data_IF_251539894562
#
_entry.id   IF_251539894562
#
_cell.length_a   1.000
_cell.length_b   1.000
_cell.length_c   1.000
_cell.angle_alpha   90.00
_cell.angle_beta   90.00
_cell.angle_gamma   90.00
#
_symmetry.space_group_name_H-M   'P 1'
#
loop_
_entity.id
_entity.type
_entity.pdbx_description
1 polymer ?
#
# COMPACT_ATOMS: atom_id res chain seq x y z
N UNK A 1 19.43 8.93 -12.84
CA UNK A 1 19.88 7.82 -12.90
C UNK A 1 18.82 6.67 -14.30
N UNK A 2 19.29 6.21 -14.73
CA UNK A 2 18.37 5.58 -15.99
C UNK A 2 17.11 4.04 -15.24
N UNK A 3 15.73 4.54 -15.52
CA UNK A 3 15.50 3.69 -14.09
C UNK A 3 14.23 2.35 -15.21
N UNK A 4 15.42 1.50 -15.34
CA UNK A 4 15.17 -0.06 -16.31
C UNK A 4 14.61 -0.81 -15.90
N UNK A 5 13.75 -1.24 -16.17
CA UNK A 5 13.77 -2.95 -15.26
C UNK A 5 13.93 -4.14 -16.74
N UNK A 6 15.09 -4.37 -17.28
CA UNK A 6 15.33 -5.06 -18.37
C UNK A 6 15.48 -4.28 -19.37
N UNK A 7 14.74 -3.85 -20.63
CA UNK A 7 15.14 -3.54 -21.34
C UNK A 7 13.97 -2.17 -21.34
N UNK A 8 12.78 -2.22 -20.29
CA UNK A 8 11.76 -1.50 -20.23
C UNK A 8 12.45 -0.27 -19.64
N UNK A 9 11.88 1.11 -20.45
CA UNK A 9 12.20 2.02 -19.65
C UNK A 9 11.15 2.30 -18.97
N UNK A 10 11.00 2.33 -17.79
CA UNK A 10 9.91 2.43 -17.01
C UNK A 10 9.43 4.57 -16.58
N UNK A 11 8.64 4.68 -16.81
CA UNK A 11 8.41 6.17 -16.95
C UNK A 11 8.98 6.28 -15.74
N UNK A 12 9.53 7.44 -15.34
CA UNK A 12 9.76 8.65 -13.85
C UNK A 12 8.63 8.45 -13.00
N UNK A 13 7.65 8.65 -13.60
CA UNK A 13 6.53 8.94 -13.09
C UNK A 13 5.50 7.77 -12.30
N UNK A 14 5.79 6.71 -11.88
CA UNK A 14 5.18 5.65 -11.35
C UNK A 14 4.88 6.04 -10.01
N UNK A 15 3.68 6.21 -9.12
CA UNK A 15 3.41 6.01 -8.00
C UNK A 15 3.14 4.73 -7.64
N UNK A 16 3.03 4.37 -6.43
CA UNK A 16 2.67 3.06 -5.80
C UNK A 16 1.51 4.02 -4.94
N UNK A 17 0.12 3.62 -5.29
CA UNK A 17 -0.93 4.43 -4.97
C UNK A 17 -1.44 3.77 -3.40
N UNK A 18 -1.50 2.60 -3.12
CA UNK A 18 -2.47 1.94 -2.15
C UNK A 18 -0.65 2.09 -1.16
N UNK A 19 0.41 2.53 -0.90
CA UNK A 19 1.35 2.18 -0.17
C UNK A 19 0.99 2.36 1.28
N UNK A 20 0.35 3.43 1.39
CA UNK A 20 -0.14 3.64 2.66
C UNK A 20 -1.59 2.78 3.47
N UNK A 21 -2.47 2.66 2.32
CA UNK A 21 -3.70 1.55 2.65
C UNK A 21 -3.46 0.37 3.42
N UNK A 22 -2.68 -0.29 3.02
CA UNK A 22 -1.98 -1.52 4.02
C UNK A 22 -1.92 -1.56 5.34
N UNK A 23 -2.63 -2.30 5.89
CA UNK A 23 -1.83 -2.82 7.42
C UNK A 23 -2.00 -4.01 7.57
N UNK A 24 -0.81 -4.58 8.28
CA UNK A 24 -0.26 -6.26 8.59
C UNK A 24 -1.76 -7.20 9.17
N UNK A 25 -2.47 -6.46 9.75
CA UNK A 25 -3.45 -7.03 10.22
C UNK A 25 -5.20 -6.42 10.32
N UNK A 26 -5.73 -7.59 9.87
CA UNK A 26 -7.32 -7.17 9.68
C UNK A 26 -8.04 -7.07 10.95
N UNK A 27 -9.30 -6.48 11.13
CA UNK A 27 -9.80 -6.28 12.11
C UNK A 27 -11.27 -6.11 11.96
N UNK A 28 -12.47 -7.19 12.64
CA UNK A 28 -13.35 -6.75 12.69
C UNK A 28 -14.15 -6.46 14.39
N UNK A 29 -14.62 -5.31 14.24
CA UNK A 29 -15.19 -4.59 15.47
C UNK A 29 -16.88 -5.13 15.18
N UNK A 30 -17.46 -5.86 16.46
CA UNK A 30 -18.90 -5.87 16.67
C UNK A 30 -19.45 -5.64 17.57
N UNK A 31 -20.29 -4.97 17.95
CA UNK A 31 -21.19 -4.58 19.29
C UNK A 31 -22.38 -5.57 18.97
N UNK A 32 -22.56 -6.56 20.07
CA UNK A 32 -22.96 -7.31 20.67
C UNK A 32 -24.75 -6.87 21.09
N UNK A 33 -25.50 -7.68 21.10
CA UNK A 33 -26.96 -6.76 21.42
C UNK A 33 -26.80 -6.47 23.09
N UNK A 34 -26.08 -7.40 23.63
CA UNK A 34 -25.88 -6.58 25.42
C UNK A 34 -24.54 -5.41 25.32
N UNK A 35 -24.32 -5.04 24.26
CA UNK A 35 -23.64 -3.47 24.16
C UNK A 35 -21.66 -4.18 24.57
N UNK A 36 -21.66 -5.37 24.63
CA UNK A 36 -20.58 -5.78 24.68
C UNK A 36 -19.71 -5.46 23.33
N UNK A 37 -18.40 -5.40 23.11
CA UNK A 37 -17.57 -5.33 22.02
C UNK A 37 -17.01 -6.66 21.77
N UNK A 38 -17.15 -7.49 20.58
CA UNK A 38 -16.20 -7.97 19.86
C UNK A 38 -15.27 -7.83 19.20
N UNK A 39 -14.05 -7.95 19.43
CA UNK A 39 -12.74 -7.81 18.18
C UNK A 39 -12.56 -8.79 17.80
N UNK A 40 -12.17 -9.00 16.25
CA UNK A 40 -11.74 -10.09 16.02
C UNK A 40 -10.89 -9.80 14.86
N UNK A 41 -9.50 -10.01 14.88
CA UNK A 41 -8.33 -9.97 14.89
C UNK A 41 -7.79 -11.40 14.04
N UNK A 42 -6.97 -10.80 12.72
CA UNK A 42 -6.03 -11.83 11.98
C UNK A 42 -5.33 -11.21 11.18
N UNK A 43 -3.70 -12.19 11.21
CA UNK A 43 -2.98 -11.54 10.59
C UNK A 43 -3.21 -12.09 8.85
N UNK A 44 -3.17 -11.06 8.17
CA UNK A 44 -3.13 -11.09 6.28
C UNK A 44 -2.33 -12.07 6.35
N UNK A 45 -2.45 -13.25 6.11
CA UNK A 45 -1.75 -14.65 4.95
C UNK A 45 -1.14 -14.06 3.56
N UNK A 46 -1.60 -12.79 3.00
CA UNK A 46 -1.09 -12.37 1.73
C UNK A 46 0.04 -11.67 1.99
N UNK A 47 0.49 -11.67 1.08
CA UNK A 47 1.43 -9.98 1.12
C UNK A 47 0.66 -8.60 0.45
N UNK A 48 1.59 -8.02 1.09
CA UNK A 48 0.90 -6.89 0.89
C UNK A 48 0.76 -5.73 -0.98
N UNK A 49 -0.04 -5.66 -1.35
CA UNK A 49 -0.66 -5.41 -2.59
C UNK A 49 0.39 -3.90 -3.34
N UNK A 50 0.57 -3.99 -4.06
CA UNK A 50 1.81 -3.40 -4.94
C UNK A 50 1.06 -2.61 -6.24
N UNK A 51 0.59 -1.72 -6.01
CA UNK A 51 -0.31 -1.09 -7.76
C UNK A 51 0.14 0.03 -7.79
N UNK A 52 1.02 0.00 -8.86
CA UNK A 52 1.69 0.87 -9.89
C UNK A 52 1.05 2.23 -10.56
N UNK A 53 0.70 2.80 -10.61
CA UNK A 53 0.09 4.26 -11.20
C UNK A 53 0.96 5.01 -12.21
N UNK A 54 0.94 5.16 -13.41
CA UNK A 54 1.92 5.99 -14.24
C UNK A 54 1.08 7.33 -14.19
N UNK A 55 1.56 8.82 -13.78
CA UNK A 55 0.67 9.98 -13.39
C UNK A 55 1.80 11.04 -13.82
N UNK A 56 1.38 12.05 -14.96
CA UNK A 56 2.40 12.90 -14.45
C UNK A 56 2.09 13.69 -13.51
N UNK A 57 3.35 14.43 -13.36
CA UNK A 57 4.22 15.52 -11.82
C UNK A 57 3.98 14.74 -10.64
N UNK A 58 4.34 13.44 -10.88
CA UNK A 58 4.97 12.30 -9.68
C UNK A 58 5.99 12.37 -9.98
N UNK A 59 7.04 12.58 -9.51
CA UNK A 59 8.16 12.18 -9.38
C UNK A 59 8.57 11.27 -7.91
N UNK A 60 9.92 9.97 -8.19
CA UNK A 60 9.98 9.43 -7.19
C UNK A 60 10.92 9.99 -6.41
N UNK A 61 10.34 10.81 -5.01
CA UNK A 61 11.91 11.12 -4.26
C UNK A 61 11.97 10.17 -3.18
N UNK A 62 13.32 10.06 -2.86
CA UNK A 62 13.49 9.03 -2.06
C UNK A 62 13.58 9.38 -0.40
N UNK A 63 13.81 8.17 0.18
CA UNK A 63 13.29 8.70 1.20
C UNK A 63 14.38 9.44 2.15
N UNK A 64 15.32 9.74 1.72
CA UNK A 64 16.71 10.80 2.26
C UNK A 64 16.23 12.05 1.46
N UNK A 65 15.32 12.85 0.79
CA UNK A 65 15.22 13.95 0.34
C UNK A 65 14.01 14.43 1.30
N UNK A 66 13.31 13.95 2.13
CA UNK A 66 12.59 13.95 3.41
C UNK A 66 12.32 14.01 4.41
#
# INVERSE_FOLDING_TARGET
MPNTLGALTLPDQIMWIDRYSWAPATGQMERTMAGGLALFTQSMANGRPVTLEAREGVAWLSRQQV
#
